data_IF_551299696140
#
_entry.id   IF_551299696140
#
_cell.length_a   1.000
_cell.length_b   1.000
_cell.length_c   1.000
_cell.angle_alpha   90.00
_cell.angle_beta   90.00
_cell.angle_gamma   90.00
#
_symmetry.space_group_name_H-M   'P 1'
#
loop_
_entity.id
_entity.type
_entity.pdbx_description
1 polymer ?
#
# COMPACT_ATOMS: atom_id res chain seq x y z
N UNK A 1 2.80 -2.68 36.34
CA UNK A 1 3.45 -3.07 34.63
C UNK A 1 2.21 -2.82 33.99
N UNK A 2 2.58 -1.61 33.14
CA UNK A 2 1.76 -1.19 32.21
C UNK A 2 1.71 -2.07 31.07
N UNK A 3 0.50 -2.81 31.05
CA UNK A 3 0.18 -3.59 29.58
C UNK A 3 0.46 -2.52 28.20
N UNK A 4 1.70 -2.05 27.86
CA UNK A 4 1.64 -1.81 26.54
C UNK A 4 0.55 -2.65 25.40
N UNK A 5 -0.32 -2.50 25.26
CA UNK A 5 -1.45 -3.14 24.24
C UNK A 5 -0.52 -2.42 22.82
N UNK A 6 -0.33 -3.96 22.08
CA UNK A 6 0.51 -3.84 20.76
C UNK A 6 -0.57 -2.88 20.05
N UNK A 7 -0.28 -1.92 19.16
CA UNK A 7 -1.17 -0.95 18.44
C UNK A 7 -1.59 -2.59 17.40
N UNK A 8 -3.10 -2.35 17.35
CA UNK A 8 -4.35 -3.31 16.39
C UNK A 8 -3.84 -3.13 15.24
N UNK A 9 -3.15 -4.32 14.41
CA UNK A 9 -2.47 -3.84 13.34
C UNK A 9 -4.23 -4.29 12.33
N UNK A 10 -3.74 -2.73 11.39
CA UNK A 10 -5.11 -2.98 10.76
C UNK A 10 -5.49 -4.15 9.80
N UNK A 11 -7.13 -3.99 9.43
CA UNK A 11 -7.61 -5.58 9.32
C UNK A 11 -6.89 -5.49 7.55
N UNK A 12 -6.81 -4.67 7.28
CA UNK A 12 -6.36 -4.43 5.87
C UNK A 12 -4.82 -5.17 5.72
N UNK A 13 -3.99 -5.15 7.08
CA UNK A 13 -2.30 -5.46 6.72
C UNK A 13 -2.63 -7.02 7.00
N UNK A 14 -3.43 -7.69 7.90
CA UNK A 14 -3.81 -8.78 8.03
C UNK A 14 -4.19 -9.50 6.41
N UNK A 15 -5.34 -8.81 5.74
CA UNK A 15 -5.62 -9.33 4.82
C UNK A 15 -4.51 -9.27 3.51
N UNK A 16 -3.73 -8.36 3.62
CA UNK A 16 -2.47 -8.26 2.23
C UNK A 16 -1.47 -8.83 3.08
N UNK A 17 -0.97 -9.30 3.85
CA UNK A 17 0.02 -10.30 4.36
C UNK A 17 -0.21 -11.31 5.46
N UNK A 18 -1.15 -11.53 5.93
CA UNK A 18 -1.44 -12.21 6.63
C UNK A 18 -1.76 -13.95 6.42
N UNK A 19 -1.95 -13.92 5.21
CA UNK A 19 -2.73 -15.53 4.90
C UNK A 19 -1.78 -16.63 4.61
N UNK A 20 -2.41 -17.57 4.97
CA UNK A 20 -1.88 -18.80 5.08
C UNK A 20 -0.32 -19.29 3.80
N UNK A 21 -0.70 -18.33 2.93
CA UNK A 21 0.14 -18.84 1.73
C UNK A 21 1.19 -17.56 0.93
N UNK A 22 2.04 -17.50 1.45
CA UNK A 22 2.69 -16.27 0.96
C UNK A 22 2.74 -15.84 -0.28
N UNK A 23 2.20 -14.50 -0.43
CA UNK A 23 2.33 -14.03 -1.59
C UNK A 23 1.11 -14.39 -2.59
N UNK A 24 0.27 -14.93 -1.85
CA UNK A 24 -1.36 -15.28 -2.79
C UNK A 24 -2.56 -14.75 -1.98
N UNK A 25 -3.31 -14.46 -2.83
CA UNK A 25 -4.51 -13.74 -2.52
C UNK A 25 -5.98 -14.50 -2.55
N UNK A 26 -5.93 -15.71 -1.98
CA UNK A 26 -6.86 -16.84 -2.27
C UNK A 26 -6.14 -17.88 -3.63
N UNK A 27 -6.74 -17.54 -4.35
CA UNK A 27 -6.42 -18.30 -5.94
C UNK A 27 -5.22 -17.85 -6.33
N UNK A 28 -5.40 -16.41 -6.33
CA UNK A 28 -4.42 -15.80 -7.26
C UNK A 28 -2.73 -15.26 -6.45
N UNK A 29 -1.59 -14.99 -7.52
CA UNK A 29 -0.55 -14.72 -7.05
C UNK A 29 0.07 -15.79 -7.07
N UNK A 30 1.33 -15.65 -5.83
CA UNK A 30 2.59 -16.51 -5.90
C UNK A 30 4.18 -15.88 -6.45
N UNK A 31 4.58 -16.93 -6.65
CA UNK A 31 6.21 -16.62 -7.48
C UNK A 31 6.47 -17.15 -8.25
N UNK A 32 5.90 -17.11 -9.66
CA UNK A 32 6.50 -18.56 -10.79
C UNK A 32 7.70 -18.06 -11.47
N UNK A 33 8.96 -18.39 -11.20
CA UNK A 33 10.27 -17.37 -11.09
C UNK A 33 11.19 -18.90 -11.40
N UNK A 34 11.58 -18.55 -12.71
CA UNK A 34 13.05 -19.50 -12.73
C UNK A 34 14.08 -19.40 -11.34
N UNK A 35 14.44 -20.59 -10.93
CA UNK A 35 15.23 -20.77 -9.70
C UNK A 35 16.13 -19.90 -9.64
N UNK A 36 17.22 -19.25 -10.78
CA UNK A 36 18.38 -18.25 -10.66
C UNK A 36 17.82 -17.07 -9.69
N UNK A 37 16.26 -16.83 -10.20
CA UNK A 37 15.74 -15.54 -9.46
C UNK A 37 15.21 -15.83 -8.31
N UNK A 38 15.25 -16.69 -7.84
CA UNK A 38 14.88 -17.11 -6.26
C UNK A 38 15.62 -16.27 -4.92
N UNK A 39 16.70 -16.35 -5.16
CA UNK A 39 17.86 -15.94 -3.97
C UNK A 39 17.25 -14.09 -3.73
N UNK A 40 17.59 -13.62 -5.08
CA UNK A 40 17.60 -12.29 -5.61
C UNK A 40 15.94 -11.78 -4.83
N UNK A 41 15.35 -12.53 -5.14
CA UNK A 41 13.30 -12.16 -4.75
C UNK A 41 13.57 -11.79 -3.04
N UNK A 42 14.19 -13.35 -2.63
CA UNK A 42 14.41 -13.66 -1.05
C UNK A 42 14.80 -12.22 -0.24
N UNK A 43 15.75 -11.59 -0.96
CA UNK A 43 16.95 -10.71 -0.58
C UNK A 43 16.06 -9.41 -0.89
N UNK A 44 14.84 -9.02 -1.96
CA UNK A 44 14.72 -8.16 -2.28
C UNK A 44 13.40 -8.02 -0.81
N UNK A 45 12.67 -9.09 -0.42
CA UNK A 45 11.85 -9.38 0.33
C UNK A 45 11.97 -8.78 1.71
N UNK A 46 13.12 -9.53 1.65
CA UNK A 46 14.13 -9.60 3.31
C UNK A 46 14.26 -7.50 3.33
N UNK A 47 14.73 -6.92 2.61
CA UNK A 47 14.68 -5.79 2.14
C UNK A 47 13.88 -4.84 2.73
N UNK A 48 12.73 -5.07 1.69
CA UNK A 48 11.12 -4.34 1.99
C UNK A 48 10.86 -4.72 2.98
N UNK A 49 10.78 -5.70 3.92
CA UNK A 49 10.14 -5.81 5.17
C UNK A 49 10.87 -5.22 6.46
N UNK A 50 12.22 -5.16 6.31
CA UNK A 50 13.09 -4.23 6.89
C UNK A 50 12.77 -2.57 6.74
N UNK A 51 12.48 -2.22 5.35
CA UNK A 51 12.39 -0.78 5.08
C UNK A 51 11.09 -0.05 5.36
N UNK A 52 9.73 -1.38 5.63
CA UNK A 52 8.60 -1.42 5.65
C UNK A 52 8.22 -1.19 6.85
N UNK A 53 9.31 -1.79 8.29
CA UNK A 53 9.05 -1.95 9.59
C UNK A 53 9.98 -0.64 10.19
N UNK A 54 10.94 0.19 9.00
CA UNK A 54 11.17 1.27 9.76
C UNK A 54 10.73 2.45 10.06
N UNK A 55 10.16 3.32 10.77
CA UNK A 55 9.43 4.75 10.91
C UNK A 55 10.51 5.89 10.05
N UNK A 56 11.83 5.55 10.14
CA UNK A 56 12.46 6.94 9.30
C UNK A 56 12.98 6.46 8.03
N UNK A 57 12.81 5.47 7.51
CA UNK A 57 12.26 4.97 6.00
C UNK A 57 10.89 6.05 5.31
N UNK A 58 9.91 5.69 6.62
CA UNK A 58 8.03 6.31 5.74
C UNK A 58 8.35 7.74 6.10
N UNK A 59 9.31 8.40 6.95
CA UNK A 59 9.61 9.93 7.06
C UNK A 59 9.77 10.15 5.63
N UNK A 60 11.45 9.89 5.71
CA UNK A 60 11.60 10.39 4.55
C UNK A 60 10.96 10.28 3.08
N UNK A 61 10.68 9.12 2.79
CA UNK A 61 9.81 8.16 1.87
C UNK A 61 8.55 9.52 1.23
N UNK A 62 7.78 9.85 2.51
CA UNK A 62 6.72 10.67 2.84
C UNK A 62 7.35 12.31 2.43
N UNK A 63 8.23 12.35 3.01
CA UNK A 63 8.98 13.85 2.72
C UNK A 63 9.42 14.21 1.07
N UNK A 64 10.15 12.98 0.86
CA UNK A 64 10.41 13.11 -1.03
C UNK A 64 8.77 13.09 -1.83
N UNK A 65 7.77 12.40 -1.23
CA UNK A 65 6.44 12.44 -1.95
C UNK A 65 6.19 13.87 -2.10
N UNK A 66 6.23 14.86 -1.07
CA UNK A 66 5.24 16.17 -0.84
C UNK A 66 6.77 17.44 -1.44
N UNK A 67 7.73 16.81 -1.58
CA UNK A 67 8.63 18.06 -1.86
C UNK A 67 9.22 17.93 -3.48
N UNK A 68 9.30 16.51 -3.81
CA UNK A 68 9.99 16.27 -5.51
C UNK A 68 8.44 15.47 -6.02
N UNK A 69 7.58 15.02 -5.63
CA UNK A 69 6.25 14.50 -6.27
C UNK A 69 5.24 15.07 -5.93
N UNK A 70 5.26 16.30 -5.52
CA UNK A 70 3.91 17.25 -5.23
C UNK A 70 2.95 16.22 -4.85
N UNK A 71 3.13 15.51 -3.84
CA UNK A 71 1.59 15.02 -3.30
C UNK A 71 1.47 15.42 -2.06
N UNK A 72 0.25 15.63 -1.73
CA UNK A 72 -0.92 14.75 -2.30
C UNK A 72 -1.51 15.22 -3.55
N UNK A 73 -1.46 14.24 -4.09
CA UNK A 73 -2.54 14.89 -5.87
C UNK A 73 -4.26 15.05 -5.43
N UNK A 74 -4.32 16.16 -5.65
CA UNK A 74 -5.94 16.93 -5.06
C UNK A 74 -6.98 15.91 -5.79
N UNK A 75 -8.20 15.76 -5.59
CA UNK A 75 -9.43 15.48 -5.36
C UNK A 75 -10.12 16.22 -5.94
N UNK A 76 -10.49 16.31 -7.72
CA UNK A 76 -11.16 17.16 -8.46
C UNK A 76 -12.29 17.14 -8.50
N UNK A 77 -13.29 18.09 -8.14
CA UNK A 77 -14.42 17.69 -8.06
C UNK A 77 -14.86 18.15 -10.22
N UNK A 78 -15.87 17.31 -10.84
CA UNK A 78 -16.11 17.40 -12.26
C UNK A 78 -17.21 17.83 -12.07
N UNK A 79 -17.36 19.44 -11.75
CA UNK A 79 -18.91 19.62 -12.19
C UNK A 79 -19.39 19.57 -13.23
N UNK A 80 -18.59 19.63 -14.51
CA UNK A 80 -19.87 19.42 -15.91
C UNK A 80 -20.41 17.85 -15.58
N UNK A 81 -19.32 17.27 -15.72
CA UNK A 81 -19.30 15.66 -15.17
C UNK A 81 -20.74 15.46 -14.75
N UNK A 82 -20.66 15.63 -13.25
CA UNK A 82 -21.75 15.42 -12.45
C UNK A 82 -23.23 16.27 -12.88
N UNK A 83 -23.23 17.29 -13.45
CA UNK A 83 -24.18 17.70 -13.85
C UNK A 83 -24.99 17.09 -15.27
N UNK A 84 -23.84 16.22 -16.12
CA UNK A 84 -24.76 15.52 -17.29
C UNK A 84 -24.90 14.28 -16.52
N UNK A 85 -24.83 13.23 -16.09
CA UNK A 85 -25.08 12.09 -15.64
C UNK A 85 -26.57 11.95 -14.62
N UNK A 86 -26.71 12.74 -14.53
CA UNK A 86 -28.12 13.03 -13.72
C UNK A 86 -28.05 12.43 -12.06
N UNK A 87 -29.27 12.75 -11.50
CA UNK A 87 -29.48 11.61 -9.65
C UNK A 87 -28.83 12.17 -8.92
N UNK A 88 -28.21 13.58 -9.25
CA UNK A 88 -27.75 14.15 -7.72
C UNK A 88 -25.91 13.97 -7.62
N UNK A 89 -25.29 13.29 -8.48
CA UNK A 89 -23.91 12.18 -8.08
C UNK A 89 -22.97 13.52 -8.14
N UNK A 90 -21.89 13.46 -7.38
CA UNK A 90 -20.90 14.36 -7.45
C UNK A 90 -19.79 13.49 -8.03
N UNK A 91 -18.90 13.50 -9.01
CA UNK A 91 -17.82 12.88 -9.40
C UNK A 91 -16.64 13.62 -9.15
N UNK A 92 -15.75 12.84 -8.71
CA UNK A 92 -13.94 13.33 -7.90
C UNK A 92 -13.01 12.54 -9.14
N UNK A 93 -12.36 13.30 -9.56
CA UNK A 93 -11.17 12.78 -10.22
C UNK A 93 -10.10 13.05 -9.26
N UNK A 94 -9.55 11.28 -9.11
CA UNK A 94 -8.14 11.15 -8.28
C UNK A 94 -6.72 11.40 -8.78
#
# INVERSE_FOLDING_TARGET
>A
MSDKKEPDTPAWEQLLFGGDRPGYFGAYGGAFLPEILRTTLDELTAAFDQARSDPAFWQAYTHALRTYSCRPTPLTLLENLSAGIGGGRRLYLK
#
